data_IF_106155093966
#
_entry.id   IF_106155093966
#
_cell.length_a   1.000
_cell.length_b   1.000
_cell.length_c   1.000
_cell.angle_alpha   90.00
_cell.angle_beta   90.00
_cell.angle_gamma   90.00
#
_symmetry.space_group_name_H-M   'P 1'
#
loop_
_entity.id
_entity.type
_entity.pdbx_description
1 polymer ?
#
# COMPACT_ATOMS: atom_id res chain seq x y z
N UNK A 1 -7.37 -8.66 -7.05
CA UNK A 1 -6.66 -7.80 -6.41
C UNK A 1 -5.64 -8.23 -5.22
N UNK A 2 -4.56 -8.15 -5.22
CA UNK A 2 -3.92 -8.56 -3.78
C UNK A 2 -4.34 -7.87 -2.30
N UNK A 3 -4.89 -8.79 -1.28
CA UNK A 3 -5.62 -8.58 0.06
C UNK A 3 -4.60 -7.71 0.66
N UNK A 4 -3.02 -8.83 0.81
CA UNK A 4 -2.05 -7.71 1.55
C UNK A 4 -1.47 -6.07 0.93
N UNK A 5 -1.35 -5.91 -0.44
CA UNK A 5 -1.55 -4.72 -1.11
C UNK A 5 -2.76 -3.66 0.04
N UNK A 6 -3.37 -4.09 -0.47
CA UNK A 6 -4.87 -3.41 -0.27
C UNK A 6 -5.50 -3.39 1.62
N UNK A 7 -5.01 -4.05 1.95
CA UNK A 7 -4.73 -3.79 3.96
C UNK A 7 -3.29 -2.89 4.07
N UNK A 8 -2.83 -3.43 3.50
CA UNK A 8 -1.57 -1.85 3.69
C UNK A 8 -1.96 -0.73 3.53
N UNK A 9 -2.64 -0.84 2.40
CA UNK A 9 -2.87 1.44 2.12
C UNK A 9 -3.72 1.29 2.62
N UNK A 10 -5.17 0.37 3.18
CA UNK A 10 -6.45 0.81 3.61
C UNK A 10 -5.75 1.60 5.01
N UNK A 11 -4.46 0.76 5.91
CA UNK A 11 -4.36 1.05 6.70
C UNK A 11 -3.61 2.80 6.67
N UNK A 12 -2.50 2.79 5.80
CA UNK A 12 -1.83 3.86 5.29
C UNK A 12 -3.16 5.19 5.54
N UNK A 13 -4.07 4.96 4.19
CA UNK A 13 -4.92 5.76 4.13
C UNK A 13 -5.78 6.35 5.01
N UNK A 14 -6.33 5.53 6.32
CA UNK A 14 -6.50 5.35 7.74
C UNK A 14 -5.72 6.61 8.80
N UNK A 15 -4.30 6.38 8.68
CA UNK A 15 -3.90 7.26 9.61
C UNK A 15 -2.60 6.47 10.01
N UNK A 16 -2.83 5.06 9.85
CA UNK A 16 -1.97 3.99 10.67
C UNK A 16 -0.40 3.77 10.30
N UNK A 17 0.59 3.29 11.26
CA UNK A 17 1.37 3.03 11.02
C UNK A 17 1.30 1.57 10.55
N UNK A 18 2.29 1.28 9.39
CA UNK A 18 3.01 -0.30 8.95
C UNK A 18 3.95 -0.57 10.34
N UNK A 19 3.97 -1.70 10.83
CA UNK A 19 4.86 -1.85 11.42
C UNK A 19 5.59 -2.79 10.57
N UNK A 20 6.79 -3.23 11.02
CA UNK A 20 7.97 -3.42 9.91
C UNK A 20 7.83 -5.29 9.40
N UNK A 21 7.10 -5.96 9.99
CA UNK A 21 6.68 -6.98 9.09
C UNK A 21 5.47 -7.07 8.41
N UNK A 22 4.59 -6.16 8.59
CA UNK A 22 3.59 -5.38 7.22
C UNK A 22 4.26 -4.97 5.71
N UNK A 23 5.49 -4.05 6.35
CA UNK A 23 6.00 -3.60 5.04
C UNK A 23 7.18 -4.53 4.60
N UNK A 24 7.95 -5.99 5.08
CA UNK A 24 8.46 -6.47 4.70
C UNK A 24 7.55 -7.47 3.54
N UNK A 25 6.37 -7.89 4.19
CA UNK A 25 5.17 -8.03 3.84
C UNK A 25 4.77 -7.41 2.30
N UNK A 26 4.69 -6.40 2.47
CA UNK A 26 3.74 -5.41 1.31
C UNK A 26 5.32 -5.52 0.30
N UNK A 27 6.36 -4.96 0.52
CA UNK A 27 7.69 -5.20 -0.59
C UNK A 27 7.49 -6.67 -1.64
N UNK A 28 7.29 -8.06 -0.44
CA UNK A 28 7.89 -9.01 -1.32
C UNK A 28 6.49 -9.00 -2.14
N UNK A 29 5.43 -8.28 -1.64
CA UNK A 29 3.78 -8.42 -2.59
C UNK A 29 3.78 -8.11 -4.01
N UNK A 30 4.75 -6.95 -3.64
CA UNK A 30 4.74 -5.63 -4.63
C UNK A 30 5.79 -6.25 -5.99
N UNK A 31 6.31 -7.23 -5.64
CA UNK A 31 7.69 -7.77 -6.68
C UNK A 31 6.11 -8.84 -6.82
N UNK A 32 5.50 -9.00 -6.84
CA UNK A 32 4.61 -10.54 -7.38
C UNK A 32 3.58 -9.46 -8.33
N UNK A 33 2.60 -8.61 -7.64
CA UNK A 33 1.99 -8.33 -8.34
C UNK A 33 2.15 -6.30 -8.06
N UNK A 34 3.06 -6.09 -8.94
CA UNK A 34 3.21 -4.66 -9.20
C UNK A 34 2.20 -3.66 -9.87
N UNK A 35 1.23 -4.26 -10.36
CA UNK A 35 0.59 -3.40 -11.29
C UNK A 35 -0.67 -2.84 -9.80
N UNK A 36 -1.24 -3.80 -8.45
CA UNK A 36 -1.86 -3.44 -7.48
C UNK A 36 -1.28 -2.51 -6.70
N UNK A 37 0.15 -2.72 -6.77
CA UNK A 37 1.04 -1.87 -5.78
C UNK A 37 0.80 -0.69 -6.66
N UNK A 38 1.40 -0.71 -7.36
CA UNK A 38 1.08 0.90 -7.96
C UNK A 38 -0.43 1.73 -8.22
N UNK A 39 -1.65 1.01 -8.43
CA UNK A 39 -2.80 1.11 -8.21
C UNK A 39 -2.88 1.65 -6.85
N UNK A 40 -2.11 0.77 -5.68
CA UNK A 40 -2.74 1.78 -4.29
C UNK A 40 -2.09 3.45 -4.19
N UNK A 41 -0.34 2.92 -4.44
CA UNK A 41 0.54 3.80 -4.05
C UNK A 41 0.02 5.19 -4.92
N UNK A 42 -0.42 5.19 -6.27
CA UNK A 42 -1.33 5.95 -6.41
C UNK A 42 -2.40 6.89 -5.82
N UNK A 43 -3.46 5.79 -5.29
CA UNK A 43 -4.28 6.20 -4.66
C UNK A 43 -3.99 6.80 -3.33
N UNK A 44 -2.82 6.31 -2.87
CA UNK A 44 -2.54 6.96 -1.60
C UNK A 44 -1.86 8.64 -1.98
N UNK A 45 -1.41 8.57 -2.99
CA UNK A 45 -0.35 9.65 -3.28
C UNK A 45 -1.68 10.83 -3.45
N UNK A 46 -2.58 10.56 -4.18
CA UNK A 46 -3.24 11.31 -4.53
C UNK A 46 -4.49 11.87 -3.01
N UNK A 47 -4.34 11.07 -1.91
CA UNK A 47 -5.05 11.46 -1.03
C UNK A 47 -3.68 12.88 0.35
N UNK A 48 -3.05 11.95 -0.23
CA UNK A 48 -1.80 12.98 0.49
C UNK A 48 -1.15 13.82 0.40
N UNK A 49 -1.33 14.11 -1.22
CA UNK A 49 -0.39 15.06 -1.88
C UNK A 49 -1.50 15.87 -2.82
N UNK A 50 -2.51 16.07 -2.33
CA UNK A 50 -3.20 16.67 -3.63
C UNK A 50 -2.76 18.40 -3.84
N UNK A 51 -2.64 18.43 -4.53
CA UNK A 51 -2.40 19.50 -5.54
C UNK A 51 -3.17 20.42 -6.15
#
# INVERSE_FOLDING_TARGET
>A
MNRLIERAALSVMDGQQLDCGSIEDLVRESRVEPEDFLYWADRIRRKFFII
#
